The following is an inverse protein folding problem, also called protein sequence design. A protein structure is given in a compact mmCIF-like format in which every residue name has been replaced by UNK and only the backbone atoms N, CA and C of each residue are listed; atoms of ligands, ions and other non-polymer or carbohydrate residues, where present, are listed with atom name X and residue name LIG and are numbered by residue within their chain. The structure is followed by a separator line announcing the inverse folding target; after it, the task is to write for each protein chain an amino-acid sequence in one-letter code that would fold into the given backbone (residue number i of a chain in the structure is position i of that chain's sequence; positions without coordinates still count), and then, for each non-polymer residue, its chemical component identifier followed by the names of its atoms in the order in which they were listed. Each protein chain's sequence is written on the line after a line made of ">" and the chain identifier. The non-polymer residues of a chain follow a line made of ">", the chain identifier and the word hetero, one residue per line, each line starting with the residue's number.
data_IF_824839368651
#
_entry.id   IF_824839368651
#
_cell.length_a   1.000
_cell.length_b   1.000
_cell.length_c   1.000
_cell.angle_alpha   90.00
_cell.angle_beta   90.00
_cell.angle_gamma   90.00
#
_symmetry.space_group_name_H-M   'P 1'
#
loop_
_entity.id
_entity.type
_entity.pdbx_description
1 polymer ?
#
# COMPACT_ATOMS: atom_id res chain seq x y z
N UNK A 1 19.58 -25.04 -5.88
CA UNK A 1 19.68 -23.71 -5.17
C UNK A 1 18.27 -23.04 -4.94
N UNK A 2 17.39 -24.00 -4.70
CA UNK A 2 15.57 -23.18 -4.96
C UNK A 2 14.85 -22.40 -3.75
N UNK A 3 15.80 -21.76 -2.91
CA UNK A 3 15.05 -21.28 -1.76
C UNK A 3 15.54 -19.73 -1.65
N UNK A 4 16.47 -19.15 -2.34
CA UNK A 4 17.29 -18.28 -2.25
C UNK A 4 16.09 -17.17 -2.49
N UNK A 5 15.22 -17.27 -3.15
CA UNK A 5 14.29 -16.23 -3.40
C UNK A 5 13.64 -15.92 -2.51
N UNK A 6 13.63 -17.01 -1.29
CA UNK A 6 12.62 -16.19 -0.44
C UNK A 6 13.58 -15.39 0.94
N UNK A 7 14.77 -14.98 0.32
CA UNK A 7 15.21 -14.22 0.87
C UNK A 7 14.88 -12.60 0.82
N UNK A 8 14.33 -12.45 -0.44
CA UNK A 8 13.75 -11.33 -0.41
C UNK A 8 12.54 -10.53 0.63
N UNK A 9 12.28 -11.71 1.26
CA UNK A 9 11.42 -10.92 2.58
C UNK A 9 12.35 -10.40 4.02
N UNK A 10 13.75 -10.88 3.74
CA UNK A 10 14.23 -10.50 5.03
C UNK A 10 14.32 -8.98 5.59
N UNK A 11 14.22 -7.60 4.52
CA UNK A 11 13.62 -6.48 4.88
C UNK A 11 12.34 -6.01 5.55
N UNK A 12 11.11 -6.65 4.54
CA UNK A 12 10.06 -6.44 5.17
C UNK A 12 9.68 -7.37 6.37
N UNK A 13 10.37 -8.65 6.52
CA UNK A 13 10.79 -9.00 7.73
C UNK A 13 11.09 -8.87 9.09
N UNK A 14 12.14 -8.58 8.93
CA UNK A 14 13.09 -7.45 10.31
C UNK A 14 12.13 -6.32 10.37
N UNK A 15 11.32 -5.61 9.45
CA UNK A 15 10.57 -4.50 9.69
C UNK A 15 9.35 -4.86 10.58
N UNK A 16 8.86 -5.69 10.30
CA UNK A 16 7.83 -6.20 11.20
C UNK A 16 7.87 -6.71 12.64
N UNK A 17 8.88 -6.97 12.66
CA UNK A 17 9.49 -7.96 14.03
C UNK A 17 9.95 -6.35 14.72
N UNK A 18 10.77 -5.74 14.27
CA UNK A 18 10.92 -4.28 14.85
C UNK A 18 9.56 -3.52 15.16
N UNK A 19 8.93 -3.10 14.46
CA UNK A 19 7.51 -2.37 14.60
C UNK A 19 6.58 -3.00 15.44
N UNK A 20 6.26 -4.47 15.86
CA UNK A 20 5.99 -5.46 16.43
C UNK A 20 6.11 -5.18 18.02
N UNK A 21 8.12 -5.18 17.86
CA UNK A 21 8.40 -4.72 19.30
C UNK A 21 8.31 -3.73 19.79
N UNK A 22 8.43 -2.68 19.01
CA UNK A 22 8.55 -1.02 19.73
C UNK A 22 6.78 -0.93 19.93
N UNK A 23 6.11 -1.51 19.11
CA UNK A 23 4.24 -1.47 19.13
C UNK A 23 4.00 -1.64 20.39
N UNK A 24 4.23 -3.15 20.55
CA UNK A 24 3.26 -4.03 21.66
C UNK A 24 4.47 -3.85 22.34
N UNK A 25 5.72 -4.59 22.95
CA UNK A 25 6.48 -4.62 24.03
C UNK A 25 7.20 -3.51 24.69
N UNK A 26 7.87 -3.06 23.88
CA UNK A 26 9.10 -1.74 24.08
C UNK A 26 7.71 -0.31 24.66
N UNK A 27 7.11 0.03 23.79
CA UNK A 27 6.19 1.31 24.00
C UNK A 27 6.87 2.02 24.22
N UNK A 28 7.67 2.79 23.90
CA UNK A 28 8.61 4.04 24.31
C UNK A 28 7.69 4.82 23.38
N UNK A 29 7.57 5.91 23.48
CA UNK A 29 6.58 7.11 22.60
C UNK A 29 8.18 8.04 22.18
N UNK A 30 9.02 8.08 22.87
CA UNK A 30 10.60 8.72 22.34
C UNK A 30 11.29 8.35 21.78
N UNK A 31 11.02 7.09 20.98
CA UNK A 31 11.12 6.07 20.20
C UNK A 31 11.19 6.46 18.96
N UNK A 32 12.40 6.71 17.59
CA UNK A 32 12.38 7.27 15.99
C UNK A 32 11.24 6.72 15.55
N UNK A 33 10.77 5.71 15.15
CA UNK A 33 9.82 4.79 14.62
C UNK A 33 8.14 5.57 15.45
N UNK A 34 8.49 5.10 16.20
CA UNK A 34 6.86 6.06 16.91
C UNK A 34 7.03 7.76 16.26
N UNK A 35 7.89 8.46 16.89
CA UNK A 35 7.67 9.98 16.20
C UNK A 35 7.39 10.09 14.66
N UNK A 36 7.97 9.15 13.75
CA UNK A 36 8.11 9.08 12.19
C UNK A 36 6.88 8.60 11.79
N UNK A 37 6.33 7.60 12.43
CA UNK A 37 5.57 6.66 12.01
C UNK A 37 3.88 6.46 12.49
N UNK A 38 4.23 7.56 13.74
CA UNK A 38 2.94 7.44 14.74
C UNK A 38 2.01 8.69 13.96
N UNK A 39 0.96 9.38 13.97
CA UNK A 39 -0.03 10.55 13.67
C UNK A 39 0.01 10.68 15.06
N UNK A 40 -0.36 10.39 16.41
CA UNK A 40 -0.36 10.52 18.05
C UNK A 40 1.14 10.67 19.06
N UNK A 41 1.53 9.98 18.11
CA UNK A 41 2.98 10.08 18.91
C UNK A 41 2.51 8.66 19.77
N UNK A 42 1.50 7.79 19.66
CA UNK A 42 1.27 6.82 20.51
C UNK A 42 2.05 5.24 19.86
N UNK A 43 2.90 4.43 20.60
CA UNK A 43 3.59 3.07 20.10
C UNK A 43 2.50 2.50 19.06
N UNK A 44 1.21 2.11 19.60
CA UNK A 44 0.36 1.13 19.29
C UNK A 44 -0.02 2.08 18.06
N UNK A 45 0.56 2.76 17.35
CA UNK A 45 -0.11 3.29 15.71
C UNK A 45 0.99 2.14 14.89
N UNK A 46 2.11 1.76 15.60
CA UNK A 46 2.61 1.05 14.89
C UNK A 46 2.31 -0.36 14.17
N UNK A 47 1.48 -0.56 14.78
CA UNK A 47 0.45 -2.04 14.71
C UNK A 47 -0.41 -2.09 13.92
N UNK A 48 -0.99 -1.04 13.67
CA UNK A 48 -1.68 -0.52 12.60
C UNK A 48 -0.96 -0.48 10.97
N UNK A 49 -1.12 0.74 10.04
CA UNK A 49 -0.70 1.04 8.81
C UNK A 49 0.75 0.08 8.49
N UNK A 50 1.63 0.71 9.32
CA UNK A 50 3.25 0.40 9.39
C UNK A 50 3.21 -0.96 9.46
N UNK A 51 3.02 -1.58 10.46
CA UNK A 51 3.23 -3.36 10.52
C UNK A 51 2.39 -3.57 9.57
N UNK A 52 0.75 -3.85 8.98
CA UNK A 52 -0.02 -4.00 8.35
C UNK A 52 0.76 -4.34 6.82
N UNK A 53 1.47 -2.92 6.31
CA UNK A 53 1.82 -2.49 5.13
C UNK A 53 3.55 -3.62 5.11
N UNK A 54 4.28 -4.04 6.08
CA UNK A 54 5.62 -4.99 6.17
C UNK A 54 4.99 -6.31 5.88
N UNK A 55 3.21 -6.65 6.45
CA UNK A 55 3.28 -8.19 6.23
C UNK A 55 2.43 -8.35 5.36
N UNK A 56 1.91 -7.46 4.32
CA UNK A 56 1.35 -7.65 3.17
C UNK A 56 2.67 -7.61 2.00
N UNK A 57 4.19 -6.72 2.40
CA UNK A 57 5.14 -6.90 1.53
C UNK A 57 5.88 -8.87 2.26
N UNK A 58 5.44 -9.01 3.68
CA UNK A 58 5.95 -10.72 3.35
C UNK A 58 5.27 -11.39 2.70
N UNK A 59 3.74 -11.06 2.79
CA UNK A 59 2.98 -11.92 2.28
C UNK A 59 3.56 -12.19 0.67
N UNK A 60 3.07 -11.01 -0.10
CA UNK A 60 3.73 -10.77 -1.11
C UNK A 60 4.93 -11.53 -1.52
N UNK A 61 6.25 -11.25 -1.51
CA UNK A 61 7.26 -11.60 -1.41
C UNK A 61 7.75 -13.15 -1.19
N UNK A 62 6.60 -14.00 -0.13
CA UNK A 62 6.79 -15.15 -0.23
C UNK A 62 5.93 -15.98 -0.84
N UNK A 63 4.47 -15.35 -1.38
CA UNK A 63 3.67 -16.29 -2.37
C UNK A 63 3.52 -15.65 -3.65
N UNK A 64 3.88 -13.88 -4.19
CA UNK A 64 3.70 -13.70 -5.49
C UNK A 64 4.70 -13.14 -5.53
N UNK A 65 5.90 -13.66 -5.02
CA UNK A 65 6.97 -13.04 -6.05
C UNK A 65 7.33 -12.85 -7.47
N UNK A 66 7.95 -12.18 -7.86
CA UNK A 66 8.09 -11.43 -9.19
C UNK A 66 6.36 -12.30 -10.13
N UNK A 67 5.11 -11.65 -9.48
CA UNK A 67 3.72 -11.80 -10.56
C UNK A 67 3.58 -10.54 -10.31
N UNK A 68 2.66 -10.45 -11.59
CA UNK A 68 1.97 -9.66 -11.98
C UNK A 68 1.12 -9.09 -11.06
N UNK A 69 0.72 -9.88 -10.30
CA UNK A 69 -0.43 -9.62 -8.96
C UNK A 69 0.64 -8.51 -8.27
N UNK A 70 1.74 -9.05 -7.68
CA UNK A 70 2.30 -8.63 -6.81
C UNK A 70 2.96 -7.16 -7.22
N UNK A 71 2.89 -6.99 -8.55
CA UNK A 71 3.30 -5.57 -9.03
C UNK A 71 2.31 -5.09 -9.31
N UNK A 72 1.02 -5.04 -9.13
CA UNK A 72 0.03 -3.97 -9.42
C UNK A 72 -0.69 -3.66 -7.95
N UNK A 73 -0.56 -4.95 -6.93
CA UNK A 73 -0.58 -4.88 -5.45
C UNK A 73 0.18 -3.16 -4.88
N UNK A 74 1.91 -3.79 -4.86
CA UNK A 74 2.43 -3.33 -4.68
C UNK A 74 2.47 -1.27 -5.14
N UNK A 75 2.35 -1.48 -6.58
CA UNK A 75 1.92 0.05 -7.45
C UNK A 75 1.02 1.04 -6.81
N UNK A 76 -0.12 -0.06 -6.05
CA UNK A 76 -1.37 0.56 -5.48
C UNK A 76 -1.17 1.05 -4.23
N UNK A 77 -0.77 0.05 -3.48
CA UNK A 77 0.25 0.33 -1.72
C UNK A 77 0.86 0.43 -1.49
N UNK A 78 2.14 0.52 -2.63
CA UNK A 78 3.92 0.75 -2.18
C UNK A 78 4.05 2.35 -2.74
N UNK A 79 3.27 2.92 -3.89
CA UNK A 79 3.45 3.69 -4.49
C UNK A 79 1.98 4.95 -4.91
N UNK A 80 1.12 4.19 -4.88
CA UNK A 80 0.26 5.02 -4.55
C UNK A 80 -0.62 5.64 -3.39
N UNK A 81 -0.83 4.39 -2.40
CA UNK A 81 -1.10 4.47 -0.81
C UNK A 81 -0.13 5.53 -0.27
N UNK A 82 0.94 4.64 -0.27
CA UNK A 82 2.67 5.53 0.27
C UNK A 82 2.81 7.29 -0.08
N UNK A 83 2.30 7.05 -1.21
CA UNK A 83 2.85 8.61 -1.37
C UNK A 83 1.47 9.72 -1.34
N UNK A 84 0.53 8.99 -0.92
CA UNK A 84 -1.17 9.83 -1.27
C UNK A 84 -1.01 11.30 0.45
N UNK A 85 0.18 10.76 1.41
CA UNK A 85 0.05 11.66 2.80
C UNK A 85 0.92 12.73 2.83
N UNK A 86 2.05 12.40 1.53
CA UNK A 86 2.73 13.08 1.25
C UNK A 86 2.04 14.30 0.14
N UNK A 87 1.42 13.89 -0.79
CA UNK A 87 0.51 15.01 -1.90
C UNK A 87 -0.41 15.58 -0.95
N UNK A 88 -0.69 14.83 0.01
CA UNK A 88 -1.79 15.33 0.61
C UNK A 88 -1.35 16.79 1.64
N UNK A 89 -0.10 16.48 2.19
CA UNK A 89 0.12 17.56 2.79
C UNK A 89 1.03 18.78 2.18
N UNK A 90 1.61 18.90 1.27
CA UNK A 90 1.74 19.30 0.54
C UNK A 90 0.73 20.35 -0.35
N UNK A 91 -0.48 19.43 -0.74
CA UNK A 91 -1.47 20.01 -1.95
C UNK A 91 -2.63 19.84 -1.60
N UNK A 92 -3.03 19.32 -0.64
CA UNK A 92 -3.89 19.22 0.43
C UNK A 92 -5.18 20.41 0.36
N UNK A 93 -6.22 20.80 -0.44
CA UNK A 93 -7.15 21.90 -0.49
C UNK A 93 -8.05 21.31 0.33
N UNK A 94 -8.59 20.40 -0.41
CA UNK A 94 -10.19 19.78 -0.59
C UNK A 94 -10.28 18.12 0.86
N UNK A 95 -10.54 18.70 1.71
CA UNK A 95 -10.44 17.51 2.54
C UNK A 95 -12.23 16.60 2.14
N UNK A 96 -11.74 15.62 3.06
CA UNK A 96 -13.41 14.79 2.97
C UNK A 96 -13.19 13.97 3.64
N UNK A 97 -14.26 12.90 4.44
CA UNK A 97 -14.23 12.28 5.69
C UNK A 97 -15.34 11.27 5.34
N UNK A 98 -15.48 10.05 4.80
CA UNK A 98 -16.37 9.26 4.72
C UNK A 98 -16.29 8.72 6.70
N UNK A 99 -17.41 7.90 6.80
CA UNK A 99 -18.11 7.86 8.24
C UNK A 99 -17.59 6.79 8.97
N UNK A 100 -16.63 6.24 8.18
CA UNK A 100 -15.60 5.10 9.06
C UNK A 100 -13.92 5.61 8.60
N UNK A 101 -13.71 6.35 7.92
CA UNK A 101 -12.69 6.81 7.41
C UNK A 101 -11.68 7.88 8.05
N UNK A 102 -10.27 8.10 7.89
CA UNK A 102 -9.91 9.16 8.29
C UNK A 102 -10.22 10.37 7.59
N UNK A 103 -9.83 11.45 7.65
CA UNK A 103 -9.64 12.67 7.20
C UNK A 103 -8.69 12.24 6.08
N UNK A 104 -8.91 12.51 4.78
CA UNK A 104 -8.45 12.55 3.72
C UNK A 104 -8.52 13.08 2.85
N UNK A 105 -7.87 13.59 1.60
CA UNK A 105 -7.58 14.45 0.68
C UNK A 105 -8.13 14.75 -0.77
N UNK A 106 -9.01 14.96 -1.42
CA UNK A 106 -9.15 14.47 -2.81
C UNK A 106 -7.65 14.35 -4.12
N UNK A 107 -6.60 15.42 -3.10
CA UNK A 107 -5.39 15.56 -4.09
C UNK A 107 -4.97 14.62 -3.69
N UNK A 108 -4.57 13.48 -2.35
CA UNK A 108 -3.83 12.68 -2.02
C UNK A 108 -4.53 11.43 -2.69
N UNK A 109 -5.68 11.35 -3.12
CA UNK A 109 -6.53 10.22 -3.53
C UNK A 109 -6.29 10.05 -4.69
N UNK A 110 -6.46 11.99 -5.81
CA UNK A 110 -6.24 11.80 -7.13
C UNK A 110 -5.03 11.31 -7.50
N UNK A 111 -4.26 12.50 -7.05
CA UNK A 111 -2.41 12.41 -7.41
C UNK A 111 -1.63 11.76 -6.60
N UNK A 112 -1.83 11.52 -5.35
CA UNK A 112 -1.40 10.13 -4.66
C UNK A 112 -2.01 8.79 -5.35
N UNK A 113 -2.88 8.36 -4.84
CA UNK A 113 -3.39 6.85 -5.21
C UNK A 113 -3.84 6.59 -6.63
N UNK A 114 -4.40 7.48 -7.47
CA UNK A 114 -5.11 7.56 -8.34
C UNK A 114 -3.98 6.82 -9.64
N UNK A 115 -2.98 8.55 -9.95
CA UNK A 115 -1.70 8.90 -10.34
C UNK A 115 -0.60 7.78 -10.17
N UNK A 116 -0.72 8.07 -9.05
CA UNK A 116 0.60 6.91 -8.42
C UNK A 116 0.00 4.96 -8.76
N UNK A 117 -0.65 4.96 -8.30
CA UNK A 117 -0.90 3.40 -9.12
C UNK A 117 -0.29 3.68 -10.45
N UNK A 118 -0.98 3.93 -11.50
CA UNK A 118 -0.98 4.38 -13.18
C UNK A 118 0.98 4.23 -13.03
N UNK A 119 1.81 5.06 -12.42
CA UNK A 119 3.12 5.44 -12.69
C UNK A 119 3.14 4.32 -12.09
N UNK A 120 3.06 3.39 -10.65
CA UNK A 120 3.47 2.18 -10.26
C UNK A 120 3.30 0.85 -11.60
N UNK A 121 2.05 0.96 -11.76
CA UNK A 121 2.15 -0.40 -12.80
C UNK A 121 3.21 0.09 -13.83
N UNK A 122 3.17 1.01 -14.58
CA UNK A 122 4.20 0.99 -15.84
C UNK A 122 5.62 1.21 -15.24
N UNK A 123 6.40 1.34 -13.94
CA UNK A 123 7.35 1.27 -13.15
C UNK A 123 7.47 -0.30 -12.76
N UNK A 124 7.29 -0.86 -12.40
CA UNK A 124 7.08 -2.46 -11.64
C UNK A 124 7.27 -3.47 -13.26
N UNK A 125 5.73 -3.37 -13.75
CA UNK A 125 5.87 -3.72 -15.56
C UNK A 125 7.51 -3.82 -16.33
N UNK A 126 7.50 -2.58 -16.05
CA UNK A 126 9.08 -2.40 -16.77
C UNK A 126 10.19 -2.78 -16.28
N UNK A 127 10.17 -2.92 -15.05
CA UNK A 127 11.26 -3.40 -13.71
C UNK A 127 11.39 -5.16 -14.37
N UNK A 128 9.50 -5.73 -13.58
CA UNK A 128 9.84 -6.77 -13.49
C UNK A 128 9.72 -8.04 -15.10
N UNK A 129 9.41 -6.73 -16.18
CA UNK A 129 10.06 -7.74 -17.62
C UNK A 129 8.66 -7.98 -18.06
N UNK A 130 7.55 -7.71 -17.26
CA UNK A 130 6.21 -8.26 -17.89
C UNK A 130 5.03 -7.69 -18.78
N UNK A 131 4.44 -7.97 -19.25
CA UNK A 131 3.60 -6.96 -20.69
C UNK A 131 2.76 -6.21 -19.44
N UNK A 132 2.52 -5.02 -19.80
CA UNK A 132 1.85 -3.96 -19.16
C UNK A 132 0.41 -4.06 -20.08
N UNK A 133 -0.54 -4.04 -18.93
CA UNK A 133 -1.88 -4.21 -18.83
C UNK A 133 -2.40 -2.58 -19.81
N UNK A 134 -3.91 -3.17 -20.17
CA UNK A 134 -4.24 -2.56 -21.25
C UNK A 134 -4.54 -1.26 -20.30
N UNK A 135 -4.54 -0.01 -20.97
CA UNK A 135 -4.74 1.83 -20.53
C UNK A 135 -6.05 1.45 -19.61
N UNK A 136 -7.20 0.48 -20.49
CA UNK A 136 -8.71 0.68 -19.43
C UNK A 136 -8.49 -0.49 -18.22
N UNK A 137 -7.41 -1.10 -18.61
CA UNK A 137 -7.29 -2.17 -16.86
C UNK A 137 -6.80 -1.32 -16.06
N UNK A 138 -5.36 -0.55 -16.56
CA UNK A 138 -5.15 0.14 -15.30
C UNK A 138 -5.97 0.88 -14.88
N UNK A 139 -6.55 2.40 -15.59
CA UNK A 139 -7.51 3.35 -15.26
C UNK A 139 -8.62 2.48 -14.25
N UNK A 140 -8.79 1.32 -14.56
CA UNK A 140 -10.04 0.14 -13.96
C UNK A 140 -9.46 0.31 -12.24
N UNK A 141 -8.19 0.16 -12.41
CA UNK A 141 -7.64 -0.37 -11.01
C UNK A 141 -7.27 0.37 -10.64
N UNK A 142 -6.80 1.55 -10.89
CA UNK A 142 -6.54 2.87 -10.45
C UNK A 142 -7.85 4.14 -9.21
N UNK A 143 -8.73 3.36 -10.25
CA UNK A 143 -10.05 4.00 -9.70
C UNK A 143 -10.56 2.99 -8.42
N UNK A 144 -10.47 1.73 -8.76
CA UNK A 144 -10.52 1.01 -7.71
C UNK A 144 -9.80 1.06 -6.35
N UNK A 145 -8.69 1.25 -6.63
CA UNK A 145 -7.51 1.84 -5.63
C UNK A 145 -7.69 3.20 -5.22
N UNK A 146 -8.07 4.26 -5.89
CA UNK A 146 -8.69 5.47 -4.77
C UNK A 146 -10.16 5.10 -4.26
N UNK A 147 -10.58 4.53 -4.58
CA UNK A 147 -11.54 4.22 -3.97
C UNK A 147 -12.12 3.66 -2.87
N UNK A 148 -11.26 2.83 -2.71
CA UNK A 148 -11.13 1.78 -1.43
C UNK A 148 -9.88 2.36 -0.62
N UNK A 149 -9.57 3.47 -0.76
CA UNK A 149 -8.14 4.25 -0.03
C UNK A 149 -9.22 5.24 0.56
N UNK A 150 -9.94 5.96 -0.58
CA UNK A 150 -10.82 6.69 0.20
C UNK A 150 -12.20 6.63 1.21
N UNK A 151 -12.51 5.37 1.15
CA UNK A 151 -13.55 4.25 1.52
C UNK A 151 -13.15 3.26 2.78
N UNK A 152 -12.15 3.17 2.96
CA UNK A 152 -11.50 2.26 4.12
C UNK A 152 -11.48 3.00 5.77
N UNK A 153 -11.82 1.90 6.29
CA UNK A 153 -12.02 1.98 7.88
C UNK A 153 -10.39 2.46 8.00
N UNK A 154 -10.52 3.48 9.23
CA UNK A 154 -9.59 3.77 9.88
C UNK A 154 -8.55 2.75 10.31
N UNK A 155 -7.01 3.16 9.89
CA UNK A 155 -6.07 1.93 10.25
C UNK A 155 -6.47 0.35 9.07
N UNK A 156 -7.20 0.38 8.28
CA UNK A 156 -7.10 -0.56 7.69
C UNK A 156 -7.03 -0.68 6.18
N UNK A 157 -6.68 0.54 5.88
CA UNK A 157 -6.07 0.65 4.22
C UNK A 157 -5.14 -0.30 3.89
N UNK A 158 -4.23 -0.32 4.34
CA UNK A 158 -2.94 -1.06 4.19
C UNK A 158 -3.52 -2.80 4.31
N UNK A 159 -4.35 -3.05 4.48
CA UNK A 159 -5.32 -4.42 4.84
C UNK A 159 -5.91 -4.28 3.20
N UNK A 160 -7.05 -3.46 3.40
CA UNK A 160 -8.47 -3.78 2.40
C UNK A 160 -7.91 -3.41 1.22
N UNK A 161 -7.07 -2.05 0.76
CA UNK A 161 -6.50 -1.89 -0.69
C UNK A 161 -5.85 -3.62 -1.42
N UNK A 162 -4.92 -4.15 -0.87
CA UNK A 162 -4.31 -5.49 -1.33
C UNK A 162 -5.44 -6.61 -1.43
N UNK A 163 -6.73 -6.84 -0.95
CA UNK A 163 -7.02 -7.55 -1.01
C UNK A 163 -8.36 -7.19 -2.04
N UNK A 164 -8.56 -5.95 -1.80
CA UNK A 164 -9.06 -5.42 -2.71
C UNK A 164 -8.85 -5.49 -4.35
N UNK A 165 -7.62 -5.08 -4.40
CA UNK A 165 -6.97 -4.60 -6.00
C UNK A 165 -6.35 -6.59 -6.44
N UNK A 166 -6.07 -7.41 -5.41
CA UNK A 166 -6.23 -9.24 -6.01
C UNK A 166 -7.63 -9.17 -6.53
N UNK A 167 -8.86 -9.14 -5.92
CA UNK A 167 -9.68 -9.55 -6.53
C UNK A 167 -10.16 -8.85 -7.82
N UNK A 168 -10.33 -7.55 -7.42
CA UNK A 168 -10.40 -7.00 -8.81
C UNK A 168 -9.82 -7.48 -9.88
N UNK A 169 -8.38 -7.37 -9.91
CA UNK A 169 -7.09 -7.84 -10.76
C UNK A 169 -7.72 -8.46 -11.77
N UNK A 170 -8.53 -9.83 -11.17
CA UNK A 170 -9.10 -11.28 -11.88
C UNK A 170 -9.84 -10.55 -12.66
N UNK A 171 -11.09 -10.23 -12.06
CA UNK A 171 -12.46 -9.55 -12.81
C UNK A 171 -11.66 -8.93 -14.42
N UNK A 172 -11.07 -7.68 -13.77
CA UNK A 172 -10.38 -6.64 -14.66
C UNK A 172 -9.61 -7.31 -15.96
N UNK A 173 -9.06 -8.35 -15.54
CA UNK A 173 -8.03 -9.59 -16.80
C UNK A 173 -9.00 -9.91 -17.81
N UNK A 174 -10.44 -10.52 -16.99
CA UNK A 174 -11.47 -11.50 -17.93
C UNK A 174 -12.37 -10.08 -19.00
N UNK A 175 -12.03 -8.59 -18.46
CA UNK A 175 -12.92 -7.60 -19.39
C UNK A 175 -12.37 -7.17 -20.55
N UNK A 176 -10.84 -6.80 -20.47
CA UNK A 176 -9.55 -6.52 -20.88
C UNK A 176 -8.42 -6.56 -21.41
N UNK A 177 -8.57 -7.81 -21.51
CA UNK A 177 -7.03 -8.69 -21.82
C UNK A 177 -7.75 -10.20 -22.43
#
# INVERSE_FOLDING_TARGET
>A
MHWSWRLNILVPAVMSLKLFYKGAILRDANDEDVRTMSRSSSPSELLYGPLQFTIIMNWLGLFHFMSEEAAIIMAALGMGDGIAPLIGKYYGKHSYRMPLSSKKTLEGSIGGVFLGTIGGVYFFSYMLGIPVLTLQAILTLATIAMVVEGTSFNNCDNILLPVAMLYSLKYVKDMFV
#
